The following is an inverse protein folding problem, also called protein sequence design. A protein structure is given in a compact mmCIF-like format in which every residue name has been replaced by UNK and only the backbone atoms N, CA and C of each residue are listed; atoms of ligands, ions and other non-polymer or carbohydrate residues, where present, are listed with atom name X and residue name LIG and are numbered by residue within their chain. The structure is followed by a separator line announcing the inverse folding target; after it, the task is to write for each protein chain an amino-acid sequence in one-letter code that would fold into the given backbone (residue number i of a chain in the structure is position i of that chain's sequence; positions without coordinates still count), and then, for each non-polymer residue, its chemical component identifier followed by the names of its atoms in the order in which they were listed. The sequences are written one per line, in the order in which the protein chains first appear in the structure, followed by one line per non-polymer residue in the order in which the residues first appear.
data_IF_588101599702
#
_entry.id   IF_588101599702
#
_cell.length_a   1.000
_cell.length_b   1.000
_cell.length_c   1.000
_cell.angle_alpha   90.00
_cell.angle_beta   90.00
_cell.angle_gamma   90.00
#
_symmetry.space_group_name_H-M   'P 1'
#
loop_
_entity.id
_entity.type
_entity.pdbx_description
1 polymer ?
#
# COMPACT_ATOMS: atom_id res chain seq x y z
N UNK A 1 8.32 -2.73 -7.65
CA UNK A 1 8.56 -3.03 -9.76
C UNK A 1 9.59 -1.79 -9.58
N UNK A 2 10.52 -2.08 -10.50
CA UNK A 2 11.97 -1.48 -10.43
C UNK A 2 11.55 0.23 -10.69
N UNK A 3 12.45 1.03 -9.61
CA UNK A 3 13.39 2.35 -9.39
C UNK A 3 14.02 2.61 -10.95
N UNK A 4 13.81 2.60 -11.75
CA UNK A 4 14.79 3.27 -12.81
C UNK A 4 14.83 4.59 -12.50
N UNK A 5 14.50 5.38 -11.57
CA UNK A 5 14.50 6.72 -11.74
C UNK A 5 14.25 7.62 -12.60
N UNK A 6 13.84 6.77 -13.99
CA UNK A 6 14.13 7.53 -15.76
C UNK A 6 12.80 7.64 -15.75
N UNK A 7 11.98 8.45 -16.28
CA UNK A 7 10.62 8.33 -17.08
C UNK A 7 10.70 7.45 -17.97
N UNK A 8 9.12 6.72 -18.23
CA UNK A 8 9.61 5.80 -19.35
C UNK A 8 8.71 6.35 -20.89
N UNK A 9 8.03 7.85 -20.82
CA UNK A 9 8.23 8.28 -22.00
C UNK A 9 8.72 9.37 -22.46
N UNK A 10 9.84 10.52 -21.31
CA UNK A 10 10.54 10.87 -22.05
C UNK A 10 12.33 10.95 -21.61
N UNK A 11 12.63 9.79 -21.22
CA UNK A 11 13.62 9.36 -20.63
C UNK A 11 14.60 10.60 -19.81
N UNK A 12 13.47 11.21 -19.12
CA UNK A 12 14.25 12.47 -18.09
C UNK A 12 14.29 11.53 -16.59
N UNK A 13 15.04 12.28 -15.85
CA UNK A 13 15.24 11.88 -14.38
C UNK A 13 15.09 12.72 -13.22
N UNK A 14 14.39 13.73 -14.60
CA UNK A 14 13.50 14.50 -13.27
C UNK A 14 12.13 14.05 -12.65
N UNK A 15 12.00 13.56 -11.81
CA UNK A 15 10.68 12.96 -11.15
C UNK A 15 10.52 13.43 -10.25
N UNK A 16 9.67 13.98 -9.49
CA UNK A 16 9.05 14.35 -8.44
C UNK A 16 7.91 13.13 -7.87
N UNK A 17 8.72 12.80 -6.59
CA UNK A 17 8.16 11.71 -5.87
C UNK A 17 6.79 13.03 -4.85
N UNK A 18 5.49 12.41 -5.00
CA UNK A 18 4.70 12.85 -4.24
C UNK A 18 3.78 11.73 -3.48
N UNK A 19 4.01 11.86 -1.77
CA UNK A 19 3.75 10.79 -1.09
C UNK A 19 2.09 11.35 -0.71
N UNK A 20 1.03 10.70 -0.68
CA UNK A 20 0.04 10.76 -0.22
C UNK A 20 -0.09 10.65 1.55
N UNK A 21 -0.87 11.26 2.32
CA UNK A 21 -0.89 11.43 3.20
C UNK A 21 -0.94 10.07 3.74
N UNK A 22 -0.47 9.84 5.19
CA UNK A 22 -0.06 8.35 6.05
C UNK A 22 -1.05 7.20 5.18
N UNK A 23 -2.33 7.30 5.04
CA UNK A 23 -3.43 6.51 4.94
C UNK A 23 -3.50 6.11 2.91
N UNK A 24 -3.85 6.79 2.75
CA UNK A 24 -3.30 6.62 1.03
C UNK A 24 -2.04 6.80 0.77
N UNK A 25 -0.79 6.85 1.07
CA UNK A 25 0.57 6.19 1.17
C UNK A 25 0.32 4.63 0.98
N UNK A 26 -0.18 4.22 2.37
CA UNK A 26 -0.30 2.66 2.73
C UNK A 26 -1.68 2.30 1.47
N UNK A 27 -2.30 2.64 0.84
CA UNK A 27 -3.40 2.07 0.23
C UNK A 27 -2.60 2.53 -1.36
N UNK A 28 -2.04 3.39 -1.78
CA UNK A 28 -1.64 3.67 -3.08
C UNK A 28 -0.52 3.37 -3.98
N UNK A 29 0.56 3.62 -2.19
CA UNK A 29 1.60 3.88 -2.69
C UNK A 29 2.33 5.27 -3.14
N UNK A 30 3.34 5.53 -3.29
CA UNK A 30 3.92 6.65 -4.16
C UNK A 30 3.78 7.09 -5.28
N UNK A 31 3.64 8.73 -5.25
CA UNK A 31 3.16 8.81 -6.67
C UNK A 31 4.17 9.67 -7.29
N UNK A 32 4.74 9.13 -8.79
CA UNK A 32 5.94 10.01 -9.52
C UNK A 32 5.61 10.49 -10.81
N UNK A 33 5.83 11.77 -10.29
CA UNK A 33 5.12 12.66 -11.65
C UNK A 33 6.92 13.21 -12.08
N UNK A 34 6.80 12.83 -13.75
CA UNK A 34 8.28 13.16 -14.59
C UNK A 34 7.68 14.82 -14.60
N UNK A 35 8.52 15.67 -14.15
CA UNK A 35 8.56 17.04 -14.31
C UNK A 35 8.58 17.51 -15.72
N UNK A 36 9.75 16.97 -16.65
CA UNK A 36 9.26 17.17 -18.22
C UNK A 36 8.52 16.91 -19.22
N UNK A 37 7.62 15.53 -19.01
CA UNK A 37 6.90 15.51 -20.12
C UNK A 37 5.31 15.27 -19.08
N UNK A 38 5.06 15.48 -18.02
CA UNK A 38 4.14 15.91 -17.22
C UNK A 38 3.62 14.25 -16.91
N UNK A 39 3.81 13.41 -16.68
CA UNK A 39 3.72 11.74 -16.88
C UNK A 39 3.58 11.56 -15.05
N UNK A 40 2.57 11.32 -15.15
CA UNK A 40 2.36 10.52 -13.50
C UNK A 40 2.29 8.84 -13.65
N UNK A 41 3.05 8.30 -12.74
CA UNK A 41 2.68 6.68 -12.18
C UNK A 41 3.13 6.31 -10.97
N UNK A 42 2.37 5.54 -10.31
CA UNK A 42 2.38 4.95 -8.93
C UNK A 42 2.87 4.27 -9.13
N UNK A 43 4.31 4.40 -8.04
CA UNK A 43 4.97 2.99 -7.68
C UNK A 43 4.45 2.54 -6.17
N UNK A 44 4.38 1.40 -6.10
CA UNK A 44 4.27 0.57 -4.97
C UNK A 44 5.03 -0.58 -4.77
N UNK A 45 6.04 0.01 -3.73
CA UNK A 45 7.03 -0.53 -3.19
C UNK A 45 7.01 -2.55 -2.30
N UNK A 46 7.87 -3.48 -2.49
CA UNK A 46 7.83 -4.23 -1.86
C UNK A 46 6.92 -4.56 -0.60
N UNK A 47 8.25 -3.49 0.40
CA UNK A 47 7.58 -3.21 1.36
C UNK A 47 6.11 -3.06 1.61
N UNK A 48 5.36 -2.06 0.91
CA UNK A 48 4.58 -1.48 0.90
C UNK A 48 3.41 -3.16 1.03
N UNK A 49 3.59 -3.61 -0.13
CA UNK A 49 2.57 -4.90 -0.19
C UNK A 49 2.70 -5.73 1.09
N UNK A 50 4.06 -5.67 1.76
CA UNK A 50 3.88 -6.72 2.62
C UNK A 50 3.67 -5.99 3.99
N UNK A 51 3.69 -4.45 4.33
CA UNK A 51 3.26 -3.85 5.18
C UNK A 51 1.30 -4.13 5.48
N UNK A 52 0.81 -4.30 3.82
CA UNK A 52 -0.70 -4.17 3.64
C UNK A 52 -1.08 -5.65 4.06
N UNK A 53 -0.23 -6.76 3.76
CA UNK A 53 -0.48 -7.88 4.01
C UNK A 53 -0.79 -8.38 5.41
N UNK A 54 -0.01 -7.72 6.17
CA UNK A 54 0.54 -7.82 7.42
C UNK A 54 -0.77 -7.11 8.40
N UNK A 55 -1.22 -6.26 7.76
CA UNK A 55 -2.57 -4.75 8.49
C UNK A 55 -3.45 -5.88 7.98
N UNK A 56 -3.36 -6.84 7.17
CA UNK A 56 -5.15 -7.19 6.64
C UNK A 56 -4.79 -8.55 6.73
N UNK A 57 -3.79 -9.01 7.21
CA UNK A 57 -3.70 -10.51 7.81
C UNK A 57 -3.98 -10.42 9.46
N UNK A 58 -3.51 -9.09 10.30
CA UNK A 58 -3.85 -9.14 11.80
C UNK A 58 -5.18 -8.88 11.73
N UNK A 59 -5.64 -8.06 11.35
CA UNK A 59 -6.89 -7.65 11.18
C UNK A 59 -8.44 -8.75 10.88
N UNK A 60 -7.74 -9.97 10.26
CA UNK A 60 -8.85 -11.09 9.58
C UNK A 60 -8.50 -11.95 10.94
N UNK A 61 -7.16 -12.56 11.21
CA UNK A 61 -7.17 -13.45 12.24
C UNK A 61 -7.52 -13.39 13.64
N UNK A 62 -7.74 -11.78 13.72
CA UNK A 62 -8.45 -11.11 15.45
C UNK A 62 -9.65 -11.22 15.10
N UNK A 63 -10.01 -10.68 13.90
CA UNK A 63 -11.83 -10.89 14.10
C UNK A 63 -12.14 -13.13 13.91
N UNK A 64 -11.35 -13.51 13.50
CA UNK A 64 -12.01 -15.16 14.32
C UNK A 64 -11.93 -15.28 15.37
N UNK A 65 -10.69 -14.96 15.52
CA UNK A 65 -10.48 -15.06 16.93
C UNK A 65 -11.66 -14.86 17.99
N UNK A 66 -12.15 -13.15 18.14
CA UNK A 66 -13.46 -12.79 18.75
C UNK A 66 -14.33 -13.43 18.10
N UNK A 67 -14.86 -13.70 16.80
CA UNK A 67 -15.85 -15.03 16.35
C UNK A 67 -15.91 -16.00 17.19
N UNK A 68 -15.03 -16.42 17.50
CA UNK A 68 -14.66 -17.69 17.97
C UNK A 68 -15.05 -18.12 19.85
N UNK A 69 -14.46 -16.49 20.64
CA UNK A 69 -14.86 -16.40 21.45
C UNK A 69 -16.76 -16.46 22.02
N UNK A 70 -16.97 -15.29 20.62
CA UNK A 70 -18.28 -14.84 21.10
C UNK A 70 -19.13 -16.15 20.95
N UNK A 71 -18.52 -17.08 19.59
CA UNK A 71 -19.69 -18.59 19.85
C UNK A 71 -19.65 -19.32 21.00
N UNK A 72 -18.12 -19.36 21.70
CA UNK A 72 -18.13 -20.08 22.79
C UNK A 72 -19.12 -19.55 23.56
N UNK A 73 -19.20 -18.25 24.20
CA UNK A 73 -19.87 -17.72 25.36
C UNK A 73 -21.18 -17.73 24.85
N UNK A 74 -21.85 -17.89 23.48
CA UNK A 74 -23.22 -18.28 22.91
C UNK A 74 -23.23 -19.45 23.39
N UNK A 75 -22.47 -20.53 23.23
CA UNK A 75 -22.77 -21.70 23.19
C UNK A 75 -22.97 -22.65 24.71
N UNK A 76 -22.12 -21.79 25.87
CA UNK A 76 -22.00 -22.04 26.65
C UNK A 76 -22.70 -21.47 28.16
N UNK A 77 -23.42 -20.33 27.66
CA UNK A 77 -24.70 -20.03 28.32
C UNK A 77 -26.31 -20.26 28.05
#
# INVERSE_FOLDING_TARGET
MKNSGVCPKCKSTDIKMNTLGSWGNMTAGNFYRCKACGFTEIWSDKSHQRDLGILVGVSIVGSIIALAILAYLVLTV
#
